data_IF_898106085265
#
_entry.id   IF_898106085265
#
_cell.length_a   1.000
_cell.length_b   1.000
_cell.length_c   1.000
_cell.angle_alpha   90.00
_cell.angle_beta   90.00
_cell.angle_gamma   90.00
#
_symmetry.space_group_name_H-M   'P 1'
#
loop_
_entity.id
_entity.type
_entity.pdbx_description
1 polymer ?
#
# COMPACT_ATOMS: atom_id res chain seq x y z
N UNK A 1 -7.29 71.28 -3.38
CA UNK A 1 -7.94 70.10 -4.24
C UNK A 1 -7.03 70.01 -5.50
N UNK A 2 -5.94 70.70 -5.91
CA UNK A 2 -5.07 70.64 -7.25
C UNK A 2 -4.18 69.85 -7.73
N UNK A 3 -3.40 69.28 -6.34
CA UNK A 3 -2.30 68.69 -6.22
C UNK A 3 -2.51 66.96 -6.12
N UNK A 4 -3.57 66.26 -5.98
CA UNK A 4 -4.53 65.10 -5.82
C UNK A 4 -4.55 64.53 -7.56
N UNK A 5 -4.92 64.69 -8.45
CA UNK A 5 -6.00 64.57 -9.51
C UNK A 5 -4.53 64.25 -10.59
N UNK A 6 -3.38 64.62 -10.29
CA UNK A 6 -2.30 64.73 -11.41
C UNK A 6 -1.56 63.04 -11.28
N UNK A 7 -1.55 62.56 -10.16
CA UNK A 7 -1.14 61.48 -9.91
C UNK A 7 -2.13 60.14 -10.19
N UNK A 8 -3.27 60.18 -10.55
CA UNK A 8 -3.99 59.13 -10.71
C UNK A 8 -4.06 58.54 -12.03
N UNK A 9 -4.11 59.66 -13.45
CA UNK A 9 -4.14 59.59 -14.47
C UNK A 9 -3.41 58.94 -15.29
N UNK A 10 -2.23 58.60 -15.04
CA UNK A 10 -1.04 58.16 -15.95
C UNK A 10 0.04 56.49 -16.03
N UNK A 11 -0.91 55.94 -14.32
CA UNK A 11 -0.08 54.42 -14.43
C UNK A 11 -1.10 53.47 -15.10
N UNK A 12 -0.26 52.88 -16.23
CA UNK A 12 -1.29 51.80 -16.87
C UNK A 12 -1.32 50.73 -16.31
N UNK A 13 -2.46 50.22 -15.27
CA UNK A 13 -2.53 48.92 -14.94
C UNK A 13 -1.89 48.39 -15.61
N UNK A 14 -0.43 47.61 -15.20
CA UNK A 14 0.18 46.65 -15.68
C UNK A 14 -0.99 45.25 -14.78
N UNK A 15 -1.72 44.77 -15.54
CA UNK A 15 -2.06 43.56 -15.41
C UNK A 15 -1.14 42.41 -15.12
N UNK A 16 -0.03 42.26 -13.64
CA UNK A 16 0.43 41.28 -13.93
C UNK A 16 -0.06 39.74 -14.33
N UNK A 17 -0.11 39.55 -15.67
CA UNK A 17 0.08 38.33 -15.99
C UNK A 17 0.94 37.37 -15.22
N UNK A 18 0.38 36.28 -14.34
CA UNK A 18 1.44 35.92 -13.82
C UNK A 18 1.75 35.27 -14.65
N UNK A 19 2.97 34.38 -15.32
CA UNK A 19 3.71 33.87 -16.18
C UNK A 19 2.75 32.81 -16.33
N UNK A 20 2.46 32.16 -17.37
CA UNK A 20 1.59 30.50 -17.56
C UNK A 20 2.55 29.44 -16.92
N UNK A 21 3.65 29.26 -17.04
CA UNK A 21 4.76 28.53 -16.07
C UNK A 21 4.28 28.85 -14.49
N UNK A 22 3.94 29.60 -13.80
CA UNK A 22 3.96 29.84 -12.22
C UNK A 22 3.08 29.46 -12.50
N UNK A 23 1.78 29.41 -12.93
CA UNK A 23 0.52 28.52 -12.61
C UNK A 23 0.71 27.22 -12.67
N UNK A 24 1.46 26.69 -13.68
CA UNK A 24 1.09 25.02 -13.88
C UNK A 24 2.12 24.61 -13.10
N UNK A 25 3.39 25.04 -12.45
CA UNK A 25 4.48 24.92 -11.55
C UNK A 25 3.33 24.72 -9.71
N UNK A 26 2.67 25.98 -9.70
CA UNK A 26 1.52 25.69 -8.55
C UNK A 26 0.46 24.59 -8.57
N UNK A 27 0.10 24.56 -9.86
CA UNK A 27 -0.98 23.44 -9.71
C UNK A 27 -0.03 21.78 -9.77
N UNK A 28 0.80 21.79 -10.50
CA UNK A 28 1.74 20.47 -9.81
C UNK A 28 2.37 20.20 -8.45
N UNK A 29 2.87 21.39 -7.30
CA UNK A 29 2.45 21.78 -6.08
C UNK A 29 1.69 21.21 -5.70
N UNK A 30 -0.02 21.45 -5.59
CA UNK A 30 -1.03 21.16 -4.89
C UNK A 30 -0.93 19.91 -5.49
N UNK A 31 -0.78 19.07 -6.90
CA UNK A 31 -0.68 18.14 -6.79
C UNK A 31 -0.07 16.68 -6.00
N UNK A 32 1.12 17.58 -5.78
CA UNK A 32 2.14 17.11 -5.41
C UNK A 32 1.95 16.93 -3.53
N UNK A 33 0.89 18.10 -3.43
CA UNK A 33 0.91 18.03 -1.70
C UNK A 33 -0.53 16.89 -1.27
N UNK A 34 -1.29 16.89 -2.86
CA UNK A 34 -2.48 16.09 -2.18
C UNK A 34 -2.07 14.74 -2.53
N UNK A 35 -1.31 14.53 -3.08
CA UNK A 35 -0.75 12.98 -3.01
C UNK A 35 -0.17 12.80 -1.93
N UNK A 36 1.15 13.28 -1.56
CA UNK A 36 1.29 13.11 -0.26
C UNK A 36 0.50 12.89 1.12
N UNK A 37 -0.32 13.86 1.20
CA UNK A 37 -1.42 13.71 2.14
C UNK A 37 -2.05 11.79 1.36
N UNK A 38 -1.92 12.26 0.73
CA UNK A 38 -2.74 10.69 -0.07
C UNK A 38 -2.03 9.53 0.35
N UNK A 39 -0.73 9.58 -0.01
CA UNK A 39 0.47 8.16 0.37
C UNK A 39 0.01 8.03 1.56
N UNK A 40 0.24 8.72 2.64
CA UNK A 40 -0.34 8.81 4.14
C UNK A 40 -1.65 8.40 4.94
N UNK A 41 -2.62 8.56 3.99
CA UNK A 41 -4.22 8.42 4.08
C UNK A 41 -4.38 7.05 3.32
N UNK A 42 -3.99 5.98 2.60
CA UNK A 42 -3.58 5.06 1.60
C UNK A 42 -3.40 3.85 3.21
N UNK A 43 -3.01 3.92 4.20
CA UNK A 43 -2.40 3.23 4.91
C UNK A 43 -4.18 2.65 5.73
N UNK A 44 -4.89 3.14 5.42
CA UNK A 44 -6.06 2.91 6.19
C UNK A 44 -7.62 2.66 5.45
N UNK A 45 -7.40 3.23 4.02
CA UNK A 45 -8.48 3.56 3.35
C UNK A 45 -9.48 3.00 2.30
N UNK A 46 -8.82 1.99 1.67
CA UNK A 46 -9.19 1.76 0.31
C UNK A 46 -8.94 0.25 0.46
N UNK A 47 -10.05 -0.68 1.02
CA UNK A 47 -10.85 -1.94 0.55
C UNK A 47 -12.06 -1.35 -0.61
N UNK A 48 -11.55 -1.11 -1.85
CA UNK A 48 -12.78 -0.78 -2.58
C UNK A 48 -14.14 -1.42 -2.62
N UNK A 49 -15.03 -0.12 -2.71
CA UNK A 49 -16.25 -0.88 -1.83
C UNK A 49 -16.79 -1.83 -2.71
N UNK A 50 -16.19 -2.63 -3.97
CA UNK A 50 -16.53 -4.01 -4.15
C UNK A 50 -16.13 -4.78 -4.36
N UNK A 51 -14.98 -4.79 -3.38
CA UNK A 51 -14.14 -5.93 -2.45
C UNK A 51 -14.99 -5.83 -1.39
N UNK A 52 -15.11 -5.10 -0.40
CA UNK A 52 -16.31 -5.29 0.96
C UNK A 52 -17.38 -5.65 0.38
N UNK A 53 -17.80 -5.29 -0.66
CA UNK A 53 -19.20 -6.43 -0.92
C UNK A 53 -18.77 -7.80 -1.35
N UNK A 54 -18.13 -7.50 -2.36
CA UNK A 54 -18.18 -8.99 -2.70
C UNK A 54 -17.65 -10.26 -1.31
N UNK A 55 -16.12 -9.86 -0.69
CA UNK A 55 -16.21 -10.51 0.74
C UNK A 55 -16.99 -10.49 1.54
N UNK A 56 -18.00 -9.32 2.05
CA UNK A 56 -18.82 -9.25 2.87
C UNK A 56 -20.44 -10.24 2.38
N UNK A 57 -20.79 -10.70 1.08
CA UNK A 57 -21.33 -11.58 0.29
C UNK A 57 -20.67 -12.95 0.44
N UNK A 58 -19.60 -13.20 0.20
CA UNK A 58 -18.90 -14.39 -0.02
C UNK A 58 -19.24 -14.90 1.88
N UNK A 59 -18.80 -13.75 3.04
CA UNK A 59 -18.39 -14.25 4.41
C UNK A 59 -19.94 -14.13 4.83
N UNK A 60 -21.25 -13.77 4.45
CA UNK A 60 -22.25 -14.03 4.58
C UNK A 60 -23.03 -15.77 4.02
N UNK A 61 -22.67 -15.67 2.76
CA UNK A 61 -22.93 -17.29 2.53
C UNK A 61 -22.14 -18.09 3.15
N UNK A 62 -21.08 -17.50 3.39
CA UNK A 62 -20.22 -19.00 4.28
C UNK A 62 -20.78 -19.14 5.94
N UNK A 63 -21.54 -18.10 6.91
CA UNK A 63 -22.60 -17.92 7.90
C UNK A 63 -23.46 -19.17 7.33
N UNK A 64 -23.78 -19.18 6.23
CA UNK A 64 -25.04 -20.12 6.42
C UNK A 64 -24.66 -21.58 5.93
N UNK A 65 -23.67 -21.69 5.23
CA UNK A 65 -23.32 -23.19 4.94
C UNK A 65 -22.08 -23.60 5.95
N UNK A 66 -21.81 -23.94 6.80
CA UNK A 66 -21.52 -24.71 7.63
C UNK A 66 -20.48 -23.67 8.85
N UNK A 67 -20.87 -24.60 9.95
CA UNK A 67 -19.92 -24.17 11.76
C UNK A 67 -18.88 -25.24 10.95
N UNK A 68 -17.94 -24.96 10.14
CA UNK A 68 -16.97 -25.85 10.04
C UNK A 68 -15.71 -24.82 11.18
N UNK A 69 -15.63 -25.38 12.59
CA UNK A 69 -14.72 -25.16 13.27
C UNK A 69 -13.36 -24.74 12.29
N UNK A 70 -12.63 -23.50 12.52
CA UNK A 70 -11.22 -23.22 12.42
C UNK A 70 -10.78 -22.43 13.53
N UNK A 71 -10.19 -23.39 14.23
CA UNK A 71 -9.09 -22.75 15.63
C UNK A 71 -7.73 -22.42 14.72
N UNK A 72 -7.54 -20.97 15.74
CA UNK A 72 -6.69 -20.18 15.25
C UNK A 72 -5.56 -20.93 15.86
N UNK A 73 -4.47 -20.58 14.87
CA UNK A 73 -3.48 -20.96 15.01
C UNK A 73 -2.20 -21.69 15.98
N UNK A 74 -2.72 -21.28 17.08
CA UNK A 74 -1.95 -21.81 18.66
C UNK A 74 -3.40 -22.21 19.81
N UNK A 75 -3.46 -23.46 19.50
CA UNK A 75 -3.77 -24.22 21.08
C UNK A 75 -3.02 -24.98 21.06
N UNK A 76 -2.18 -25.03 22.33
CA UNK A 76 -1.38 -26.45 22.55
C UNK A 76 -2.64 -27.14 22.73
N UNK A 77 -2.21 -28.55 21.93
CA UNK A 77 -2.78 -29.85 20.99
C UNK A 77 -3.67 -30.18 22.45
N UNK A 78 -4.62 -29.85 22.79
CA UNK A 78 -5.63 -30.99 23.41
C UNK A 78 -5.53 -32.64 23.61
N UNK A 79 -4.60 -32.83 23.72
CA UNK A 79 -4.29 -34.54 24.17
C UNK A 79 -2.65 -34.56 24.10
N UNK A 80 -2.86 -34.90 25.96
CA UNK A 80 -1.54 -35.59 26.37
C UNK A 80 -1.04 -34.77 28.11
N UNK A 81 -2.12 -35.32 28.52
CA UNK A 81 -2.29 -36.55 29.17
C UNK A 81 -3.58 -36.89 30.17
N UNK A 82 -4.46 -38.20 29.72
CA UNK A 82 -5.01 -38.66 31.12
C UNK A 82 -4.12 -39.85 31.76
N UNK A 83 -3.25 -39.33 32.30
CA UNK A 83 -2.51 -39.90 33.33
C UNK A 83 -3.35 -40.31 34.59
N UNK A 84 -3.91 -41.35 34.75
CA UNK A 84 -4.66 -42.21 36.01
C UNK A 84 -4.10 -41.91 36.69
N UNK A 85 -3.87 -41.39 38.00
CA UNK A 85 -3.65 -40.86 39.29
C UNK A 85 -4.73 -39.91 39.94
N UNK A 86 -5.26 -40.35 41.07
CA UNK A 86 -6.59 -39.57 41.34
C UNK A 86 -5.69 -38.68 42.31
N UNK A 87 -5.52 -37.34 41.50
CA UNK A 87 -5.61 -36.25 42.40
C UNK A 87 -6.62 -34.84 41.53
N UNK A 88 -7.11 -34.09 42.13
CA UNK A 88 -8.35 -33.30 41.73
C UNK A 88 -8.15 -32.45 40.28
N UNK A 89 -8.81 -32.61 39.14
CA UNK A 89 -7.62 -31.92 37.89
C UNK A 89 -9.30 -30.53 38.33
N UNK A 90 -8.69 -30.06 38.44
CA UNK A 90 -8.53 -28.28 38.26
C UNK A 90 -9.16 -28.05 36.81
N UNK A 91 -10.27 -27.98 36.81
CA UNK A 91 -11.37 -27.54 35.85
C UNK A 91 -10.57 -26.17 35.10
N UNK A 92 -10.08 -26.23 34.09
CA UNK A 92 -8.82 -24.70 33.82
C UNK A 92 -10.51 -24.26 33.02
N UNK A 93 -11.03 -23.08 33.76
CA UNK A 93 -12.49 -22.34 32.75
C UNK A 93 -12.01 -22.30 31.23
N UNK A 94 -13.11 -22.67 30.81
CA UNK A 94 -13.47 -22.51 29.19
C UNK A 94 -12.63 -21.11 28.45
N UNK A 95 -11.62 -21.33 27.92
CA UNK A 95 -11.14 -19.47 27.58
C UNK A 95 -12.67 -19.54 26.63
N UNK A 96 -12.80 -17.82 26.48
CA UNK A 96 -13.69 -17.23 25.49
C UNK A 96 -13.60 -17.52 24.09
N UNK A 97 -14.85 -17.56 23.73
CA UNK A 97 -15.02 -18.03 22.10
C UNK A 97 -13.83 -16.42 21.74
N UNK A 98 -12.90 -17.04 20.62
CA UNK A 98 -12.12 -16.09 19.95
C UNK A 98 -13.11 -15.06 19.51
N UNK A 99 -13.03 -13.84 19.49
CA UNK A 99 -13.70 -12.76 18.82
C UNK A 99 -12.69 -11.77 17.86
N UNK A 100 -12.74 -11.72 16.72
CA UNK A 100 -11.72 -11.42 15.70
C UNK A 100 -12.18 -9.80 15.88
N UNK A 101 -13.00 -9.27 16.55
CA UNK A 101 -13.25 -7.91 16.39
C UNK A 101 -13.25 -7.17 17.90
N UNK A 102 -12.70 -8.12 18.69
CA UNK A 102 -12.00 -7.57 20.25
C UNK A 102 -10.74 -7.81 20.42
N UNK A 103 -10.60 -8.53 19.96
CA UNK A 103 -8.79 -9.37 20.22
C UNK A 103 -8.46 -8.29 20.85
N UNK A 104 -7.89 -6.88 20.94
CA UNK A 104 -7.49 -5.57 22.13
C UNK A 104 -8.16 -4.83 22.21
N UNK A 105 -8.27 -3.93 22.77
CA UNK A 105 -9.19 -2.95 22.97
C UNK A 105 -8.31 -1.19 22.01
N UNK A 106 -9.41 -0.75 21.32
CA UNK A 106 -9.16 0.06 20.64
C UNK A 106 -7.96 1.09 21.55
N UNK A 107 -7.08 1.70 20.98
CA UNK A 107 -6.13 2.18 21.67
C UNK A 107 -5.86 3.76 20.17
N UNK A 108 -5.82 4.33 21.03
CA UNK A 108 -5.93 6.35 20.36
C UNK A 108 -4.62 6.03 19.53
N UNK A 109 -3.60 5.71 20.07
CA UNK A 109 -2.52 5.94 19.27
C UNK A 109 -1.98 5.02 18.19
N UNK A 110 -3.29 3.80 18.20
CA UNK A 110 -3.21 2.74 16.79
C UNK A 110 -4.61 3.30 16.04
N UNK A 111 -5.01 4.57 15.72
CA UNK A 111 -5.75 4.95 14.86
C UNK A 111 -5.28 5.88 13.90
N UNK A 112 -6.19 5.86 12.56
CA UNK A 112 -5.27 6.21 11.97
C UNK A 112 -5.32 8.08 11.77
N UNK A 113 -6.24 9.00 12.50
CA UNK A 113 -6.14 10.01 12.84
C UNK A 113 -5.16 10.42 14.06
N UNK A 114 -4.89 9.90 14.81
CA UNK A 114 -3.44 9.75 15.79
C UNK A 114 -1.95 9.73 15.32
N UNK A 115 -1.75 8.55 14.45
CA UNK A 115 -1.17 8.40 13.23
C UNK A 115 -0.68 9.55 12.05
N UNK A 116 -1.71 10.14 11.63
CA UNK A 116 -1.71 10.98 10.89
C UNK A 116 -1.19 12.77 11.62
N UNK A 117 -2.02 13.03 12.77
CA UNK A 117 -1.61 14.09 13.81
C UNK A 117 -0.14 14.02 13.86
N UNK A 118 0.57 12.54 14.24
CA UNK A 118 1.83 12.72 14.84
C UNK A 118 2.84 13.21 13.58
N UNK A 119 2.46 12.11 12.42
CA UNK A 119 3.42 12.82 11.10
C UNK A 119 3.45 14.09 10.81
N UNK A 120 2.31 15.06 10.64
CA UNK A 120 1.83 16.14 10.43
C UNK A 120 2.50 17.12 11.62
N UNK A 121 2.59 16.75 12.29
CA UNK A 121 3.06 17.08 13.56
C UNK A 121 4.68 17.70 13.32
N UNK A 122 4.85 16.13 13.12
CA UNK A 122 6.50 16.30 12.88
C UNK A 122 7.03 17.25 11.55
N UNK A 123 6.16 16.81 10.31
CA UNK A 123 6.59 17.85 9.32
C UNK A 123 6.32 18.87 9.92
N UNK A 124 5.45 19.67 10.41
CA UNK A 124 5.43 20.85 10.93
C UNK A 124 6.57 21.36 11.54
N UNK A 125 7.24 20.83 12.80
CA UNK A 125 8.38 20.77 13.26
C UNK A 125 9.69 20.89 12.51
N UNK A 126 9.85 19.86 11.36
CA UNK A 126 10.98 19.93 10.64
C UNK A 126 10.81 21.12 9.86
N UNK A 127 9.86 21.61 9.21
CA UNK A 127 9.29 22.82 8.29
C UNK A 127 10.14 24.14 9.09
N UNK A 128 9.74 23.96 10.60
CA UNK A 128 9.85 25.19 11.45
C UNK A 128 11.49 25.38 11.26
N UNK A 129 12.43 24.02 11.75
CA UNK A 129 13.15 23.77 11.79
C UNK A 129 14.57 24.36 11.18
N UNK A 130 13.68 23.99 9.39
CA UNK A 130 14.77 24.44 8.36
C UNK A 130 14.18 25.37 7.98
N UNK A 131 13.35 26.84 8.39
CA UNK A 131 13.14 28.25 7.87
C UNK A 131 12.07 28.05 6.82
N UNK A 132 11.73 26.96 6.63
CA UNK A 132 10.92 26.68 5.12
C UNK A 132 9.44 26.84 5.06
N UNK A 133 8.75 27.65 4.38
CA UNK A 133 7.29 27.31 4.47
C UNK A 133 6.31 25.80 3.97
N UNK A 134 5.93 25.69 4.56
CA UNK A 134 5.64 24.34 4.14
C UNK A 134 4.61 24.48 3.03
N UNK A 135 4.42 25.86 2.36
CA UNK A 135 3.99 25.79 1.25
C UNK A 135 4.71 25.86 -0.09
N UNK A 136 6.22 26.34 -0.08
CA UNK A 136 6.81 26.17 -0.86
C UNK A 136 7.33 24.79 -1.12
N UNK A 137 6.90 23.71 -2.13
CA UNK A 137 8.03 22.88 -2.28
C UNK A 137 9.34 22.97 -3.00
N UNK A 138 10.43 23.87 -2.56
CA UNK A 138 11.88 24.11 -2.46
C UNK A 138 12.11 22.71 -2.98
N UNK A 139 13.35 22.59 -3.93
CA UNK A 139 14.31 21.81 -4.41
C UNK A 139 14.70 20.98 -3.47
N UNK A 140 15.24 21.51 -2.15
CA UNK A 140 15.65 20.43 -0.89
C UNK A 140 14.19 19.72 -0.50
N UNK A 141 12.91 20.48 -0.21
CA UNK A 141 11.70 19.42 0.14
C UNK A 141 11.65 18.81 -0.97
N UNK A 142 11.82 18.60 -2.51
CA UNK A 142 11.36 18.01 -3.72
C UNK A 142 12.32 16.79 -3.32
N UNK A 143 13.68 16.71 -2.88
CA UNK A 143 14.26 15.71 -2.99
C UNK A 143 14.07 15.21 -1.33
N UNK A 144 13.79 15.66 -0.67
CA UNK A 144 13.48 14.70 0.52
C UNK A 144 12.39 14.29 0.64
N UNK A 145 11.10 14.73 0.09
CA UNK A 145 10.08 13.76 -0.65
C UNK A 145 9.87 12.48 -1.75
N UNK A 146 11.30 12.77 -2.78
CA UNK A 146 12.02 11.56 -3.55
C UNK A 146 12.64 10.68 -2.91
N UNK A 147 13.58 10.73 -2.09
CA UNK A 147 14.22 10.03 -1.48
C UNK A 147 13.29 9.26 -0.46
N UNK A 148 11.96 9.57 0.53
CA UNK A 148 11.57 8.93 1.50
C UNK A 148 10.62 8.11 0.54
N UNK A 149 9.91 8.86 -0.95
CA UNK A 149 9.10 7.89 -1.60
C UNK A 149 10.13 6.65 -2.36
N UNK A 150 11.10 7.28 -2.55
CA UNK A 150 12.02 5.98 -3.11
C UNK A 150 12.35 4.83 -1.86
N UNK A 151 12.72 4.93 -0.80
CA UNK A 151 13.31 4.32 0.23
C UNK A 151 11.65 3.42 0.74
N UNK A 152 10.76 3.82 0.50
CA UNK A 152 9.19 3.29 1.19
C UNK A 152 8.94 2.54 0.16
N UNK A 153 8.79 3.09 -1.26
CA UNK A 153 9.15 1.95 -2.27
C UNK A 153 9.95 0.60 -2.42
N UNK A 154 10.72 1.38 -2.67
CA UNK A 154 12.48 -0.08 -2.59
C UNK A 154 12.21 -0.77 -1.49
N UNK A 155 12.06 -0.53 -0.16
CA UNK A 155 11.88 -1.35 1.16
C UNK A 155 10.91 -2.22 1.37
N UNK A 156 9.44 -1.60 0.93
CA UNK A 156 8.37 -2.31 0.36
C UNK A 156 8.36 -3.57 -0.04
N UNK A 157 8.98 -3.25 -1.14
CA UNK A 157 9.44 -4.58 -2.41
C UNK A 157 9.95 -5.42 -1.94
N UNK A 158 11.59 -4.77 -1.41
CA UNK A 158 12.57 -5.68 -1.07
C UNK A 158 11.82 -6.70 0.20
N UNK A 159 11.19 -6.27 1.36
CA UNK A 159 10.32 -6.89 2.43
C UNK A 159 9.13 -7.79 1.85
N UNK A 160 8.86 -7.44 1.12
CA UNK A 160 7.33 -8.00 0.63
C UNK A 160 8.05 -9.72 -0.25
N UNK A 161 9.30 -8.97 -1.01
CA UNK A 161 9.48 -9.94 -2.29
C UNK A 161 10.23 -11.04 -1.24
N UNK A 162 11.45 -10.98 -0.22
CA UNK A 162 12.33 -11.54 0.27
C UNK A 162 12.08 -12.09 1.32
N UNK A 163 11.35 -11.49 2.43
CA UNK A 163 10.57 -11.79 3.63
C UNK A 163 9.71 -12.07 4.00
N UNK A 164 8.79 -10.98 3.83
CA UNK A 164 7.45 -11.57 4.28
C UNK A 164 6.67 -12.32 3.69
N UNK A 165 6.68 -11.68 2.27
CA UNK A 165 6.09 -12.79 1.64
C UNK A 165 6.57 -14.48 1.90
N UNK A 166 8.02 -14.71 1.77
CA UNK A 166 8.62 -16.23 1.59
C UNK A 166 8.08 -16.80 3.12
N UNK A 167 8.55 -16.21 3.87
CA UNK A 167 7.74 -16.45 5.52
C UNK A 167 6.57 -16.95 5.53
N UNK A 168 5.32 -15.70 5.20
CA UNK A 168 4.37 -16.35 5.46
C UNK A 168 3.83 -17.56 4.95
N UNK A 169 4.41 -17.33 3.27
CA UNK A 169 3.94 -18.51 2.25
C UNK A 169 5.02 -20.17 2.96
N UNK A 170 5.64 -19.88 3.87
CA UNK A 170 6.68 -21.45 4.46
C UNK A 170 6.18 -22.01 5.40
N UNK A 171 5.46 -20.45 5.95
CA UNK A 171 4.70 -20.79 7.49
C UNK A 171 3.43 -20.93 7.66
N UNK A 172 2.30 -21.17 7.14
CA UNK A 172 1.07 -20.44 7.08
C UNK A 172 0.48 -21.83 6.30
N UNK A 173 -0.65 -22.25 7.05
CA UNK A 173 -1.67 -22.94 5.86
C UNK A 173 -2.27 -22.40 4.65
N UNK A 174 -2.03 -22.84 3.56
CA UNK A 174 -2.25 -22.49 2.00
C UNK A 174 -3.28 -21.48 2.08
N UNK A 175 -4.34 -21.86 2.53
CA UNK A 175 -5.91 -21.16 2.41
C UNK A 175 -5.54 -20.03 4.06
N UNK A 176 -5.33 -19.83 4.73
CA UNK A 176 -4.67 -18.75 5.74
C UNK A 176 -3.92 -17.64 5.07
N UNK A 177 -2.61 -18.18 4.25
CA UNK A 177 -1.76 -17.96 3.58
C UNK A 177 -2.39 -16.50 2.84
N UNK A 178 -3.35 -17.38 1.70
CA UNK A 178 -3.96 -16.81 0.90
C UNK A 178 -5.29 -15.69 1.30
N UNK A 179 -5.35 -15.89 1.90
CA UNK A 179 -6.61 -15.22 2.84
C UNK A 179 -5.97 -13.43 3.18
N UNK A 180 -4.68 -13.97 3.70
CA UNK A 180 -3.91 -12.35 4.59
C UNK A 180 -3.00 -12.02 3.17
N UNK A 181 -3.10 -12.60 2.17
CA UNK A 181 -2.42 -12.08 1.19
C UNK A 181 -3.49 -11.38 0.67
N UNK A 182 -4.39 -11.91 0.33
CA UNK A 182 -5.89 -11.12 -0.46
C UNK A 182 -5.47 -9.62 0.29
N UNK A 183 -5.87 -9.51 1.57
CA UNK A 183 -5.55 -8.15 2.28
C UNK A 183 -4.62 -7.48 2.31
N UNK A 184 -3.46 -7.86 1.93
CA UNK A 184 -2.56 -7.34 2.11
C UNK A 184 -1.89 -6.70 0.46
N UNK A 185 -1.95 -7.17 -0.58
CA UNK A 185 -1.30 -6.53 -1.85
C UNK A 185 -2.28 -5.44 -2.32
N UNK A 186 -3.84 -5.13 -2.16
CA UNK A 186 -3.92 -4.47 -2.90
C UNK A 186 -3.50 -2.93 -2.15
N UNK A 187 -3.09 -3.05 -0.52
CA UNK A 187 -2.55 -2.11 0.45
C UNK A 187 -0.81 -1.84 -0.31
N UNK A 188 -0.45 -2.50 -0.49
CA UNK A 188 1.29 -2.95 -0.99
C UNK A 188 1.29 -2.16 -2.51
N UNK A 189 0.12 -2.94 -3.14
CA UNK A 189 0.41 -2.39 -4.91
C UNK A 189 0.04 -0.94 -4.89
N UNK A 190 -0.80 -0.36 -3.86
CA UNK A 190 -1.09 0.69 -4.08
C UNK A 190 -0.35 1.89 -2.99
N UNK A 191 0.69 1.67 -2.31
CA UNK A 191 1.52 2.46 -1.60
C UNK A 191 2.60 2.25 -2.57
N UNK A 192 3.30 1.49 -3.17
CA UNK A 192 4.13 1.32 -4.52
C UNK A 192 3.95 2.14 -5.47
N UNK A 193 2.66 2.19 -6.21
CA UNK A 193 2.05 2.87 -7.16
C UNK A 193 2.25 4.45 -6.70
N UNK A 194 2.02 4.93 -5.44
CA UNK A 194 1.97 6.19 -5.35
C UNK A 194 3.13 6.92 -5.23
N UNK A 195 4.18 5.98 -3.88
CA UNK A 195 5.45 6.03 -3.94
C UNK A 195 6.23 6.18 -5.49
N UNK A 196 5.96 5.61 -6.19
CA UNK A 196 6.66 5.93 -7.71
C UNK A 196 6.02 7.26 -8.12
N UNK A 197 4.79 7.19 -8.02
CA UNK A 197 4.20 8.56 -8.51
C UNK A 197 4.89 9.80 -8.00
N UNK A 198 4.70 9.95 -6.59
CA UNK A 198 5.84 11.46 -5.90
C UNK A 198 6.88 10.94 -6.50
N UNK A 199 7.84 10.20 -6.64
CA UNK A 199 9.21 9.96 -7.42
C UNK A 199 9.28 11.01 -8.91
N UNK A 200 8.11 10.34 -9.73
CA UNK A 200 7.64 10.93 -11.17
C UNK A 200 7.39 12.93 -10.83
N UNK A 201 6.81 12.80 -10.17
CA UNK A 201 6.55 14.42 -10.00
C UNK A 201 7.49 14.73 -9.75
N UNK A 202 8.27 14.75 -8.80
CA UNK A 202 9.50 15.21 -8.07
C UNK A 202 10.65 15.26 -8.71
N UNK A 203 10.76 14.71 -9.57
CA UNK A 203 11.60 14.76 -10.48
C UNK A 203 12.00 15.91 -11.15
N UNK A 204 11.04 16.72 -11.97
CA UNK A 204 10.84 18.40 -12.70
C UNK A 204 11.51 19.16 -11.69
N UNK A 205 12.03 18.77 -10.16
CA UNK A 205 12.65 19.58 -9.42
C UNK A 205 14.42 19.30 -9.02
N UNK A 206 14.25 18.13 -9.53
CA UNK A 206 15.65 17.44 -9.32
C UNK A 206 16.49 17.37 -10.71
N UNK A 207 16.99 18.30 -11.65
CA UNK A 207 17.86 18.24 -12.62
C UNK A 207 19.09 16.94 -12.78
N UNK A 208 19.88 17.21 -11.79
CA UNK A 208 20.71 16.04 -11.51
C UNK A 208 20.21 14.49 -11.64
N UNK A 209 19.20 14.03 -11.13
CA UNK A 209 18.48 13.08 -11.17
C UNK A 209 17.62 12.68 -12.66
N UNK A 210 17.45 13.57 -13.17
CA UNK A 210 16.78 13.91 -14.09
C UNK A 210 17.09 12.96 -15.65
N UNK A 211 17.78 12.06 -15.76
CA UNK A 211 17.95 11.51 -17.12
C UNK A 211 16.52 10.66 -17.41
N UNK A 212 16.86 10.27 -18.74
CA UNK A 212 15.71 9.75 -19.71
C UNK A 212 15.71 8.35 -19.42
N UNK A 213 16.50 7.83 -19.11
CA UNK A 213 16.42 6.55 -18.74
C UNK A 213 15.83 6.38 -17.23
N UNK A 214 16.52 7.06 -15.88
CA UNK A 214 15.61 7.09 -14.60
C UNK A 214 14.27 7.50 -14.60
N UNK A 215 13.73 8.45 -15.60
CA UNK A 215 12.10 8.48 -16.18
C UNK A 215 12.08 7.12 -16.52
N UNK A 216 12.31 6.77 -17.51
CA UNK A 216 11.62 5.26 -18.45
C UNK A 216 11.83 4.25 -17.00
N UNK A 217 12.45 3.87 -16.72
CA UNK A 217 12.44 3.29 -15.63
C UNK A 217 11.62 3.33 -14.48
N UNK A 218 11.17 4.96 -13.82
CA UNK A 218 10.14 4.80 -12.98
C UNK A 218 8.88 4.68 -13.78
N UNK A 219 8.49 5.00 -14.75
CA UNK A 219 6.93 5.10 -16.19
C UNK A 219 6.87 3.38 -16.29
N UNK A 220 8.23 2.96 -15.91
CA UNK A 220 7.79 1.25 -16.87
C UNK A 220 7.34 0.65 -15.19
N UNK A 221 8.17 1.11 -14.06
CA UNK A 221 8.10 0.52 -12.82
C UNK A 221 6.13 0.35 -12.35
N UNK A 222 5.86 1.51 -12.64
CA UNK A 222 4.73 2.72 -12.01
C UNK A 222 3.55 1.64 -13.09
N UNK A 223 3.27 1.79 -14.46
CA UNK A 223 3.09 0.35 -15.10
C UNK A 223 2.55 -0.53 -14.82
N UNK A 224 4.05 -1.42 -14.71
CA UNK A 224 3.50 -2.44 -13.62
C UNK A 224 3.23 -2.97 -12.83
N UNK A 225 3.24 -1.67 -11.58
CA UNK A 225 2.80 -1.58 -10.54
C UNK A 225 0.85 -1.42 -10.33
N UNK A 226 0.70 -0.56 -11.22
CA UNK A 226 -0.93 -0.36 -11.29
C UNK A 226 -1.76 -1.69 -12.17
N UNK A 227 -0.94 -2.25 -13.31
CA UNK A 227 -1.21 -3.26 -13.84
C UNK A 227 -1.49 -4.43 -12.63
N UNK A 228 -0.50 -4.81 -11.89
CA UNK A 228 -1.15 -5.64 -10.99
C UNK A 228 -1.92 -5.43 -9.76
N UNK A 229 -2.05 -3.56 -9.69
CA UNK A 229 -3.19 -3.02 -8.33
C UNK A 229 -4.32 -3.39 -8.77
N UNK A 230 -4.48 -3.17 -10.26
CA UNK A 230 -5.97 -3.29 -10.97
C UNK A 230 -6.91 -4.46 -11.68
N UNK A 231 -5.73 -5.37 -11.80
CA UNK A 231 -5.94 -6.37 -13.17
C UNK A 231 -5.30 -7.85 -12.71
N UNK A 232 -3.80 -7.78 -12.86
CA UNK A 232 -3.35 -9.10 -12.43
C UNK A 232 -3.87 -9.54 -10.95
N UNK A 233 -3.74 -8.96 -9.95
CA UNK A 233 -3.88 -9.39 -8.42
C UNK A 233 -5.07 -9.51 -8.06
N UNK A 234 -6.25 -8.38 -8.92
CA UNK A 234 -7.64 -9.18 -8.18
C UNK A 234 -7.98 -10.06 -8.90
N UNK A 235 -7.62 -10.40 -9.94
CA UNK A 235 -7.65 -11.28 -10.98
C UNK A 235 -7.35 -13.05 -10.22
N UNK A 236 -6.26 -12.96 -10.05
CA UNK A 236 -5.67 -13.68 -9.64
C UNK A 236 -5.97 -14.46 -8.07
N UNK A 237 -6.38 -13.42 -7.39
CA UNK A 237 -6.73 -13.67 -5.73
C UNK A 237 -8.64 -14.05 -6.06
N UNK A 238 -9.50 -13.65 -6.93
CA UNK A 238 -11.06 -13.96 -7.55
C UNK A 238 -10.72 -15.46 -7.71
N UNK A 239 -9.27 -15.70 -8.69
CA UNK A 239 -9.34 -17.26 -9.07
C UNK A 239 -9.10 -18.17 -8.14
N UNK A 240 -8.34 -17.79 -7.04
CA UNK A 240 -7.74 -18.65 -5.70
C UNK A 240 -9.28 -18.89 -5.00
N UNK A 241 -10.14 -18.08 -4.45
CA UNK A 241 -11.07 -18.02 -3.39
C UNK A 241 -12.14 -18.93 -4.89
N UNK A 242 -12.50 -18.71 -5.65
CA UNK A 242 -12.57 -19.69 -6.49
C UNK A 242 -12.34 -21.46 -6.32
N UNK A 243 -11.39 -21.16 -6.10
CA UNK A 243 -10.77 -23.01 -6.22
C UNK A 243 -11.20 -23.32 -4.84
N UNK A 244 -11.20 -22.08 -3.97
CA UNK A 244 -11.25 -22.60 -2.22
C UNK A 244 -12.38 -22.58 -2.42
N UNK A 245 -13.81 -22.23 -2.51
CA UNK A 245 -14.89 -23.10 -2.71
C UNK A 245 -15.22 -24.29 -3.28
N UNK A 246 -14.35 -24.80 -4.30
CA UNK A 246 -15.06 -25.87 -5.11
C UNK A 246 -13.98 -27.54 -3.83
N UNK A 247 -13.29 -26.57 -3.16
CA UNK A 247 -12.11 -27.49 -2.42
C UNK A 247 -13.32 -27.87 -0.81
N UNK A 248 -14.22 -27.26 -0.94
CA UNK A 248 -15.07 -27.87 0.45
C UNK A 248 -16.45 -28.29 -0.19
N UNK A 249 -16.16 -29.07 -1.21
CA UNK A 249 -17.42 -29.89 -2.11
C UNK A 249 -16.74 -30.85 -1.87
N UNK A 250 -17.17 -32.18 -2.08
CA UNK A 250 -16.99 -33.88 -1.90
C UNK A 250 -16.66 -33.90 -3.91
N UNK A 251 -15.44 -34.47 -3.91
CA UNK A 251 -14.75 -34.32 -5.47
C UNK A 251 -14.27 -33.21 -6.12
N UNK A 252 -14.70 -32.15 -5.19
CA UNK A 252 -14.53 -30.99 -6.44
C UNK A 252 -13.81 -30.54 -6.48
N UNK A 253 -12.38 -30.91 -6.41
CA UNK A 253 -11.02 -31.09 -6.66
C UNK A 253 -11.00 -31.94 -8.11
N UNK A 254 -11.56 -32.65 -8.13
CA UNK A 254 -11.06 -34.14 -9.19
C UNK A 254 -11.96 -33.02 -10.95
N UNK A 255 -12.88 -32.39 -10.79
CA UNK A 255 -13.61 -31.70 -11.60
C UNK A 255 -12.72 -30.73 -12.80
N UNK A 256 -12.99 -30.73 -13.91
CA UNK A 256 -12.79 -30.05 -15.13
C UNK A 256 -12.04 -28.27 -14.72
N UNK A 257 -12.90 -28.29 -14.23
CA UNK A 257 -13.32 -26.55 -13.22
C UNK A 257 -12.26 -26.31 -12.38
N UNK A 258 -12.14 -27.30 -11.81
CA UNK A 258 -11.01 -26.86 -10.67
C UNK A 258 -9.16 -26.87 -11.42
N UNK A 259 -9.07 -28.13 -12.62
CA UNK A 259 -7.88 -27.87 -13.14
C UNK A 259 -7.91 -27.04 -13.69
N UNK A 260 -8.89 -26.30 -14.49
CA UNK A 260 -8.50 -25.44 -15.18
C UNK A 260 -8.53 -23.90 -14.18
N UNK A 261 -9.32 -23.33 -13.09
CA UNK A 261 -8.95 -22.77 -12.12
C UNK A 261 -7.54 -22.53 -11.92
N UNK A 262 -7.04 -24.01 -11.83
CA UNK A 262 -5.67 -23.94 -10.98
C UNK A 262 -4.66 -23.47 -12.20
N UNK A 263 -4.52 -23.95 -13.45
CA UNK A 263 -4.09 -23.28 -14.45
C UNK A 263 -3.81 -21.94 -14.49
N UNK A 264 -5.06 -21.41 -14.50
CA UNK A 264 -5.44 -20.01 -14.47
C UNK A 264 -4.59 -19.08 -13.82
N UNK A 265 -5.35 -19.72 -12.18
CA UNK A 265 -4.33 -19.07 -10.72
C UNK A 265 -3.07 -18.92 -11.28
N UNK A 266 -2.21 -20.30 -11.36
CA UNK A 266 -0.54 -20.15 -12.28
C UNK A 266 -0.45 -19.22 -13.01
N UNK A 267 -1.10 -19.00 -13.75
CA UNK A 267 -0.92 -17.84 -14.93
C UNK A 267 -1.01 -16.61 -14.55
N UNK A 268 -2.06 -16.36 -13.64
CA UNK A 268 -2.10 -14.67 -13.56
C UNK A 268 -1.21 -14.32 -12.67
N UNK A 269 -1.26 -15.68 -11.01
CA UNK A 269 -0.11 -15.42 -10.29
C UNK A 269 1.26 -15.00 -10.46
N UNK A 270 2.22 -15.45 -11.66
CA UNK A 270 2.86 -15.57 -12.14
C UNK A 270 3.21 -14.39 -12.74
N UNK A 271 2.26 -14.03 -13.75
CA UNK A 271 2.15 -12.68 -14.23
C UNK A 271 2.15 -11.44 -13.18
N UNK A 272 1.51 -11.78 -11.91
CA UNK A 272 1.94 -10.43 -11.28
C UNK A 272 2.60 -10.74 -10.62
N UNK A 273 3.95 -11.41 -10.18
CA UNK A 273 5.18 -11.98 -9.73
C UNK A 273 6.08 -11.31 -10.53
N UNK A 274 6.19 -11.52 -12.24
CA UNK A 274 7.14 -10.79 -12.77
C UNK A 274 7.26 -9.49 -12.95
N UNK A 275 6.05 -9.26 -13.28
CA UNK A 275 5.37 -7.56 -13.41
C UNK A 275 6.15 -7.06 -12.13
N UNK A 276 5.69 -7.27 -10.52
CA UNK A 276 6.85 -7.13 -9.31
C UNK A 276 8.38 -7.31 -9.42
N UNK A 277 8.84 -8.54 -10.28
CA UNK A 277 9.96 -8.45 -10.32
C UNK A 277 10.89 -7.00 -11.09
N UNK A 278 10.05 -6.52 -12.57
CA UNK A 278 10.45 -5.79 -13.30
C UNK A 278 10.52 -4.59 -12.16
N UNK A 279 9.43 -4.35 -11.50
CA UNK A 279 8.97 -3.01 -10.95
C UNK A 279 10.54 -2.84 -9.85
N UNK A 280 11.04 -4.08 -9.60
CA UNK A 280 11.68 -4.53 -7.97
C UNK A 280 13.45 -3.95 -9.26
N UNK A 281 13.59 -4.61 -9.84
CA UNK A 281 14.82 -3.67 -11.17
C UNK A 281 14.84 -2.87 -11.61
N UNK A 282 13.74 -2.43 -11.34
CA UNK A 282 13.67 -0.75 -11.75
C UNK A 282 13.33 0.59 -10.87
N UNK A 283 13.58 0.02 -9.51
CA UNK A 283 13.86 0.36 -8.30
C UNK A 283 15.27 0.04 -8.20
N UNK A 284 15.85 -0.99 -8.29
CA UNK A 284 17.51 -0.55 -7.94
C UNK A 284 18.09 -0.30 -9.02
N UNK A 285 17.29 -0.12 -10.65
CA UNK A 285 18.06 0.72 -11.62
C UNK A 285 18.24 2.26 -11.04
N UNK A 286 16.95 2.60 -10.53
CA UNK A 286 16.57 4.13 -10.07
C UNK A 286 17.85 4.21 -8.90
N UNK A 287 17.78 3.30 -8.09
CA UNK A 287 18.98 3.97 -7.22
C UNK A 287 20.04 3.83 -7.33
N UNK A 288 20.44 3.31 -8.25
CA UNK A 288 22.28 3.60 -8.91
C UNK A 288 22.09 5.10 -9.69
N UNK A 289 20.89 5.75 -10.27
CA UNK A 289 20.56 6.80 -10.57
C UNK A 289 20.86 8.06 -9.72
N UNK A 290 20.29 7.60 -8.60
CA UNK A 290 20.14 8.38 -7.47
C UNK A 290 21.41 8.58 -7.05
N UNK A 291 22.40 7.21 -6.60
CA UNK A 291 23.38 7.20 -5.89
C UNK A 291 24.39 8.33 -6.89
N UNK A 292 24.31 8.07 -8.04
CA UNK A 292 25.32 8.83 -8.72
C UNK A 292 25.12 10.14 -8.46
N UNK A 293 23.93 10.88 -8.47
CA UNK A 293 23.95 12.11 -8.30
C UNK A 293 24.52 12.42 -6.96
N UNK A 294 24.64 11.78 -5.91
CA UNK A 294 25.06 12.15 -4.64
C UNK A 294 26.45 12.22 -4.88
N UNK A 295 27.87 11.93 -5.84
CA UNK A 295 29.03 11.95 -6.02
C UNK A 295 29.26 12.77 -7.10
N UNK A 296 28.62 14.14 -7.14
CA UNK A 296 28.85 15.49 -7.71
C UNK A 296 29.20 16.39 -6.97
#
# INVERSE_FOLDING_TARGET
>A
LSAIDKYTKNTPFQTTQQPTGARKNLLKMRLIVVLLVGVLTIVNGFQSTAVRRNTSKVQKNLKYLGKSSSSPLFMPTKTLAASTDGGDSKVVPDLPDWDPTNWTPKRLHNTAFFRFSAMLATIGVASYAIGSSPVKVSAKASATIHILAFATWFGSMAYTTFIGGITMFKNLPRKTFGKLQSKLFPIYFNLCAITILLQILTLNFLPTVVTKKATVALGVSLVMTVLNLFYLEPTSTKIMFERYALEETSGGKDTDKYKKLAANFGKFHGMSSLTNLIALCGAIAHGFYLATALVV
#
